data_IF_999441602814
#
_entry.id   IF_999441602814
#
_cell.length_a   1.000
_cell.length_b   1.000
_cell.length_c   1.000
_cell.angle_alpha   90.00
_cell.angle_beta   90.00
_cell.angle_gamma   90.00
#
_symmetry.space_group_name_H-M   'P 1'
#
loop_
_entity.id
_entity.type
_entity.pdbx_description
1 polymer ?
#
# COMPACT_ATOMS: atom_id res chain seq x y z
N UNK A 1 42.94 2.92 -8.25
CA UNK A 1 42.12 3.28 -9.21
C UNK A 1 40.72 2.55 -9.15
N UNK A 2 40.00 3.76 -8.25
CA UNK A 2 38.66 3.37 -7.44
C UNK A 2 37.48 3.29 -8.69
N UNK A 3 37.18 2.12 -8.85
CA UNK A 3 35.83 2.24 -9.55
C UNK A 3 34.68 2.74 -8.96
N UNK A 4 34.10 3.67 -9.41
CA UNK A 4 32.58 3.74 -9.09
C UNK A 4 31.88 3.19 -9.99
N UNK A 5 31.50 1.71 -9.54
CA UNK A 5 30.73 1.47 -10.08
C UNK A 5 28.87 2.07 -9.84
N UNK A 6 28.59 2.28 -10.36
CA UNK A 6 26.58 2.75 -10.08
C UNK A 6 26.37 1.45 -8.71
N UNK A 7 26.24 1.30 -7.57
CA UNK A 7 25.53 0.49 -7.34
C UNK A 7 24.11 -0.03 -7.59
N UNK A 8 23.99 -1.38 -7.82
CA UNK A 8 22.87 -2.09 -8.27
C UNK A 8 21.77 -1.61 -7.11
N UNK A 9 20.81 -0.86 -7.56
CA UNK A 9 19.81 -0.20 -7.00
C UNK A 9 18.72 -1.08 -5.99
N UNK A 10 19.29 -1.27 -4.73
CA UNK A 10 18.45 -2.39 -4.06
C UNK A 10 17.14 -2.20 -4.35
N UNK A 11 16.28 -3.44 -3.76
CA UNK A 11 14.97 -2.92 -3.70
C UNK A 11 14.29 -2.28 -3.00
N UNK A 12 13.11 -1.77 -3.97
CA UNK A 12 13.05 -0.63 -3.47
C UNK A 12 12.25 -0.52 -1.52
N UNK A 13 13.20 0.02 -1.01
CA UNK A 13 13.11 0.52 0.41
C UNK A 13 12.40 2.00 0.25
N UNK A 14 11.73 1.72 1.75
CA UNK A 14 10.94 3.09 2.09
C UNK A 14 11.96 4.10 2.41
N UNK A 15 12.09 5.05 2.24
CA UNK A 15 12.89 6.11 1.87
C UNK A 15 13.07 7.03 3.60
N UNK A 16 11.84 6.90 4.05
CA UNK A 16 11.34 7.31 5.51
C UNK A 16 10.02 7.38 5.59
N UNK A 17 9.83 7.07 6.97
CA UNK A 17 8.42 6.77 7.40
C UNK A 17 8.21 7.63 8.80
N UNK A 18 7.00 8.95 8.55
CA UNK A 18 6.98 10.07 9.64
C UNK A 18 8.06 10.88 9.91
N UNK A 19 8.52 10.95 8.75
CA UNK A 19 9.74 11.99 8.96
C UNK A 19 11.33 11.45 8.90
N UNK A 20 11.60 10.21 9.71
CA UNK A 20 12.40 9.32 10.66
C UNK A 20 12.87 8.61 9.11
N UNK A 21 13.92 8.92 8.88
CA UNK A 21 15.14 8.01 7.99
C UNK A 21 14.84 6.42 8.80
N UNK A 22 13.99 5.44 8.10
CA UNK A 22 14.19 3.91 8.29
C UNK A 22 14.69 3.17 7.60
N UNK A 23 15.62 1.98 7.64
CA UNK A 23 15.96 1.62 6.93
C UNK A 23 15.29 -0.23 7.17
N UNK A 24 14.27 -0.33 6.51
CA UNK A 24 13.47 -1.36 6.33
C UNK A 24 13.85 -2.20 5.34
N UNK A 25 14.15 -3.51 5.37
CA UNK A 25 14.02 -4.20 4.27
C UNK A 25 12.94 -5.42 4.20
N UNK A 26 12.00 -4.68 3.05
CA UNK A 26 11.00 -5.59 2.66
C UNK A 26 11.57 -6.62 1.83
N UNK A 27 10.56 -7.88 2.20
CA UNK A 27 10.97 -8.95 1.48
C UNK A 27 10.88 -8.86 -0.25
N UNK A 28 11.64 -9.56 -0.97
CA UNK A 28 10.64 -9.80 -2.12
C UNK A 28 10.14 -10.84 -2.74
N UNK A 29 8.88 -10.63 -2.94
CA UNK A 29 7.78 -11.39 -3.92
C UNK A 29 8.32 -11.15 -5.39
N UNK A 30 8.65 -12.65 -5.47
CA UNK A 30 8.64 -12.89 -6.86
C UNK A 30 7.46 -13.03 -7.76
N UNK A 31 6.77 -11.92 -8.26
CA UNK A 31 5.87 -11.74 -9.33
C UNK A 31 6.24 -12.36 -10.78
N UNK A 32 5.00 -13.13 -11.10
CA UNK A 32 5.18 -14.26 -12.69
C UNK A 32 5.14 -13.38 -13.83
N UNK A 33 6.20 -13.16 -14.40
CA UNK A 33 6.19 -12.11 -15.89
C UNK A 33 5.13 -12.24 -16.46
N UNK A 34 4.15 -11.99 -16.82
CA UNK A 34 2.66 -11.79 -18.03
C UNK A 34 3.59 -10.79 -19.23
N UNK A 35 4.03 -11.34 -20.13
CA UNK A 35 3.97 -10.55 -21.41
C UNK A 35 4.06 -9.30 -21.57
N UNK A 36 5.07 -7.95 -21.28
CA UNK A 36 4.22 -6.76 -21.42
C UNK A 36 4.41 -6.83 -23.01
N UNK A 37 2.89 -6.29 -23.84
CA UNK A 37 2.98 -6.04 -25.02
C UNK A 37 3.60 -5.13 -25.64
N UNK A 38 4.83 -5.00 -26.33
CA UNK A 38 5.60 -4.15 -27.02
C UNK A 38 4.74 -3.32 -27.45
N UNK A 39 5.31 -1.71 -26.69
CA UNK A 39 4.84 -0.63 -27.39
C UNK A 39 5.59 -0.10 -28.70
N UNK A 40 5.06 0.84 -29.22
CA UNK A 40 5.73 1.38 -30.37
C UNK A 40 6.08 2.72 -30.60
N UNK A 41 7.31 3.19 -30.85
CA UNK A 41 7.64 4.94 -30.98
C UNK A 41 7.06 5.47 -31.32
N UNK A 42 5.25 5.44 -31.87
CA UNK A 42 4.25 6.37 -31.22
C UNK A 42 3.39 6.36 -29.79
N UNK A 43 3.85 5.45 -29.23
CA UNK A 43 3.74 5.71 -28.06
C UNK A 43 4.46 6.59 -26.65
N UNK A 44 5.45 7.28 -27.96
CA UNK A 44 6.45 8.26 -26.81
C UNK A 44 6.33 9.49 -27.24
N UNK A 45 6.20 10.84 -26.35
CA UNK A 45 6.41 12.00 -26.63
C UNK A 45 7.37 12.61 -26.66
N UNK A 46 8.43 13.59 -27.38
CA UNK A 46 9.57 14.11 -27.25
C UNK A 46 9.31 15.29 -26.39
N UNK A 47 9.69 15.24 -24.96
CA UNK A 47 9.42 16.20 -24.06
C UNK A 47 10.44 17.30 -24.20
N UNK A 48 11.86 16.68 -24.29
CA UNK A 48 12.50 18.02 -24.82
C UNK A 48 13.37 17.50 -25.75
N UNK A 49 14.59 18.52 -26.46
CA UNK A 49 15.67 18.23 -27.54
C UNK A 49 17.24 18.55 -27.02
N UNK A 50 17.93 17.66 -28.01
CA UNK A 50 19.06 18.03 -27.11
C UNK A 50 19.75 19.35 -28.13
N UNK A 51 21.19 19.95 -27.79
CA UNK A 51 21.19 21.05 -28.29
C UNK A 51 21.80 21.64 -29.90
N UNK A 52 22.25 19.80 -29.64
CA UNK A 52 22.80 19.80 -31.08
C UNK A 52 24.11 18.82 -31.07
N UNK A 53 25.32 18.63 -32.36
CA UNK A 53 25.97 17.42 -32.23
C UNK A 53 27.44 18.65 -32.67
N UNK A 54 27.77 19.78 -32.55
CA UNK A 54 28.76 20.82 -33.03
C UNK A 54 30.07 20.72 -32.20
N UNK A 55 30.95 21.00 -32.45
CA UNK A 55 31.87 20.69 -31.59
C UNK A 55 31.84 22.02 -30.34
N UNK A 56 31.08 22.53 -30.28
CA UNK A 56 30.94 23.70 -28.95
C UNK A 56 29.28 23.32 -27.97
N UNK A 57 28.27 22.50 -28.69
CA UNK A 57 27.46 21.96 -28.06
C UNK A 57 27.49 21.41 -26.90
N UNK A 58 27.86 21.78 -25.99
CA UNK A 58 27.32 21.01 -24.60
C UNK A 58 26.25 21.02 -24.32
N UNK A 59 25.77 19.88 -23.64
CA UNK A 59 24.30 19.27 -23.42
C UNK A 59 24.51 18.49 -21.56
N UNK A 60 23.46 17.99 -21.08
CA UNK A 60 23.82 17.56 -20.15
C UNK A 60 22.42 16.39 -19.81
N UNK A 61 23.12 15.13 -19.20
CA UNK A 61 22.05 13.83 -19.22
C UNK A 61 21.18 14.51 -18.07
N UNK A 62 20.06 13.76 -18.05
CA UNK A 62 19.32 13.79 -16.79
C UNK A 62 19.93 13.16 -16.00
N UNK A 63 19.81 13.94 -14.41
CA UNK A 63 19.54 13.40 -13.52
C UNK A 63 18.36 13.30 -12.27
N UNK A 64 17.73 12.65 -12.74
CA UNK A 64 16.49 12.48 -12.21
C UNK A 64 16.11 11.14 -11.04
N UNK A 65 15.41 11.54 -10.32
CA UNK A 65 14.64 9.91 -9.28
C UNK A 65 14.46 9.10 -10.57
N UNK A 66 14.05 7.56 -9.26
CA UNK A 66 13.46 6.46 -10.53
C UNK A 66 14.56 5.89 -11.65
N UNK A 67 15.56 6.59 -11.68
CA UNK A 67 16.82 5.88 -12.84
C UNK A 67 16.44 4.22 -12.32
N UNK A 68 16.24 3.78 -13.34
CA UNK A 68 16.09 2.37 -13.79
C UNK A 68 17.41 1.75 -13.81
N UNK A 69 17.78 1.82 -15.46
CA UNK A 69 18.68 1.59 -15.91
C UNK A 69 19.19 2.19 -17.08
N UNK A 70 20.57 1.65 -17.57
CA UNK A 70 20.88 2.28 -19.15
C UNK A 70 21.31 0.91 -20.21
N UNK A 71 21.52 1.41 -21.62
CA UNK A 71 22.01 0.40 -22.22
C UNK A 71 22.63 1.34 -23.66
N UNK A 72 23.88 0.89 -24.05
CA UNK A 72 24.21 1.90 -25.21
C UNK A 72 23.66 0.93 -26.34
N UNK A 73 22.90 1.84 -27.50
CA UNK A 73 22.33 1.91 -28.83
C UNK A 73 23.51 2.14 -29.67
N UNK A 74 23.35 1.65 -30.99
CA UNK A 74 23.70 1.90 -32.32
C UNK A 74 24.05 3.51 -32.61
N UNK A 75 25.45 3.86 -32.41
CA UNK A 75 25.62 5.79 -32.59
C UNK A 75 25.54 6.14 -33.71
N UNK A 76 25.52 5.04 -35.10
CA UNK A 76 25.83 5.35 -36.44
C UNK A 76 24.60 6.85 -37.11
N UNK A 77 23.46 6.59 -36.49
CA UNK A 77 22.49 7.80 -36.12
C UNK A 77 22.03 7.97 -34.90
N UNK A 78 21.52 8.91 -34.70
CA UNK A 78 20.80 9.61 -33.26
C UNK A 78 19.73 8.32 -33.19
N UNK A 79 20.28 7.34 -32.74
CA UNK A 79 18.97 6.24 -32.68
C UNK A 79 18.29 5.99 -31.67
N UNK A 80 17.23 6.58 -31.43
CA UNK A 80 16.14 6.72 -30.97
C UNK A 80 15.00 5.70 -31.39
N UNK A 81 14.96 4.89 -31.85
CA UNK A 81 13.97 3.86 -31.65
C UNK A 81 14.58 2.85 -31.43
N UNK A 82 16.13 2.08 -30.72
CA UNK A 82 16.01 1.49 -30.16
C UNK A 82 16.46 1.47 -28.80
N UNK A 83 16.37 3.17 -28.29
CA UNK A 83 16.10 3.03 -26.62
C UNK A 83 14.86 3.44 -26.60
N UNK A 84 14.19 3.58 -26.99
CA UNK A 84 12.50 3.50 -26.90
C UNK A 84 12.11 1.93 -26.84
N UNK A 85 12.61 1.32 -27.70
CA UNK A 85 12.71 -0.59 -27.75
C UNK A 85 13.11 -1.31 -26.38
N UNK A 86 14.39 -0.62 -25.99
CA UNK A 86 15.08 -0.44 -24.58
C UNK A 86 14.01 -0.62 -23.25
N UNK A 87 13.50 0.62 -23.55
CA UNK A 87 12.87 1.22 -22.30
C UNK A 87 11.17 0.38 -22.29
N UNK A 88 10.60 -0.18 -23.07
CA UNK A 88 9.46 -1.23 -23.17
C UNK A 88 10.09 -2.41 -23.20
N UNK A 89 11.82 -2.85 -22.91
CA UNK A 89 12.26 -3.93 -22.29
C UNK A 89 11.96 -3.81 -20.67
N UNK A 90 12.37 -2.71 -20.47
CA UNK A 90 12.53 -2.97 -19.05
C UNK A 90 11.36 -2.18 -18.45
N UNK A 91 10.72 -3.30 -17.55
CA UNK A 91 10.07 -3.14 -16.70
C UNK A 91 9.57 -1.72 -15.48
N UNK A 92 8.54 -1.05 -15.85
CA UNK A 92 8.22 0.27 -15.21
C UNK A 92 8.66 1.33 -16.04
N UNK A 93 9.13 0.89 -17.32
CA UNK A 93 9.91 2.15 -17.78
C UNK A 93 8.97 3.28 -18.50
N UNK A 94 8.98 4.22 -18.28
CA UNK A 94 8.07 5.10 -18.90
C UNK A 94 8.50 6.38 -19.50
N UNK A 95 9.94 6.75 -19.54
CA UNK A 95 11.07 7.51 -19.94
C UNK A 95 12.09 7.57 -20.47
N UNK A 96 12.81 7.96 -21.77
CA UNK A 96 13.91 7.67 -21.62
C UNK A 96 14.88 8.92 -22.07
N UNK A 97 16.07 8.82 -21.54
CA UNK A 97 17.18 10.04 -21.70
C UNK A 97 18.32 9.73 -22.88
N UNK A 98 18.25 9.89 -24.12
CA UNK A 98 19.08 9.36 -25.10
C UNK A 98 20.48 11.07 -25.63
N UNK A 99 21.59 10.55 -25.17
CA UNK A 99 22.46 11.32 -25.36
C UNK A 99 24.24 10.71 -25.36
N UNK A 100 24.63 11.50 -26.25
CA UNK A 100 26.17 11.46 -26.62
C UNK A 100 26.78 11.61 -25.47
N UNK A 101 27.57 10.70 -24.75
CA UNK A 101 28.99 11.00 -23.87
C UNK A 101 30.66 10.45 -24.33
N UNK A 102 30.98 11.61 -24.57
CA UNK A 102 32.04 11.78 -25.55
C UNK A 102 33.14 11.50 -23.73
N UNK A 103 34.69 11.02 -24.69
CA UNK A 103 36.22 11.21 -24.00
C UNK A 103 35.59 9.70 -22.52
N UNK A 104 35.08 8.75 -23.07
CA UNK A 104 35.06 8.06 -21.87
C UNK A 104 35.22 6.25 -22.41
N UNK A 105 36.59 5.74 -21.82
CA UNK A 105 37.42 4.63 -22.57
C UNK A 105 36.19 3.63 -22.42
N UNK A 106 35.57 3.22 -21.46
CA UNK A 106 34.49 2.17 -21.75
C UNK A 106 33.50 1.96 -22.77
N UNK A 107 32.72 3.43 -22.98
CA UNK A 107 32.26 3.62 -24.46
C UNK A 107 33.11 3.17 -25.38
N UNK A 108 33.91 4.14 -25.66
CA UNK A 108 35.13 3.71 -26.95
C UNK A 108 35.94 3.01 -27.33
N UNK A 109 36.13 2.09 -26.29
CA UNK A 109 36.95 1.11 -26.64
C UNK A 109 36.50 -0.28 -25.66
N UNK A 110 35.81 -0.49 -25.23
CA UNK A 110 35.24 -2.03 -24.41
C UNK A 110 34.19 -2.17 -24.66
N UNK A 111 33.14 -1.80 -24.58
CA UNK A 111 31.44 -1.72 -25.30
C UNK A 111 31.56 -2.58 -26.36
N UNK A 112 31.28 -3.86 -27.05
CA UNK A 112 31.18 -4.46 -28.41
C UNK A 112 30.62 -3.75 -29.47
N UNK A 113 29.65 -2.57 -29.08
CA UNK A 113 28.54 -1.64 -29.47
C UNK A 113 29.70 -0.49 -30.04
N UNK A 114 30.49 -0.31 -29.99
CA UNK A 114 31.53 0.63 -30.08
C UNK A 114 30.84 2.11 -30.24
N UNK A 115 30.19 2.37 -29.11
CA UNK A 115 28.91 3.41 -29.36
C UNK A 115 29.18 3.88 -28.04
N UNK A 116 28.92 5.46 -28.49
CA UNK A 116 29.05 6.95 -27.08
C UNK A 116 27.26 6.81 -27.01
N UNK A 117 26.32 6.62 -27.76
CA UNK A 117 25.62 7.20 -27.93
C UNK A 117 24.41 6.09 -26.28
N UNK A 118 24.26 6.50 -25.43
CA UNK A 118 24.06 6.03 -24.06
C UNK A 118 22.35 6.53 -24.17
N UNK A 119 21.53 5.30 -23.77
CA UNK A 119 20.49 5.69 -23.15
C UNK A 119 19.88 5.34 -21.76
N UNK A 120 19.61 6.22 -21.37
CA UNK A 120 19.24 6.20 -19.61
C UNK A 120 17.31 5.68 -19.47
N UNK A 121 17.36 5.10 -18.68
CA UNK A 121 15.73 5.07 -18.69
C UNK A 121 15.31 4.55 -16.97
N UNK A 122 14.25 5.19 -16.88
CA UNK A 122 13.38 6.14 -15.80
C UNK A 122 11.89 5.36 -15.48
N UNK A 123 11.73 5.29 -14.35
CA UNK A 123 10.26 4.97 -14.12
C UNK A 123 9.34 6.44 -13.80
N UNK A 124 9.68 6.90 -14.39
CA UNK A 124 9.07 8.49 -14.22
C UNK A 124 9.08 9.27 -15.43
N UNK A 125 8.97 10.41 -15.86
CA UNK A 125 8.63 11.65 -16.61
C UNK A 125 9.46 12.62 -16.10
N UNK A 126 10.81 13.11 -16.78
CA UNK A 126 11.31 13.91 -16.53
C UNK A 126 11.35 15.34 -17.46
N UNK A 127 12.05 16.21 -17.11
CA UNK A 127 12.49 17.50 -18.65
C UNK A 127 13.53 18.04 -18.37
N UNK A 128 13.52 19.29 -19.23
CA UNK A 128 14.68 19.99 -19.48
C UNK A 128 15.38 20.41 -18.06
N UNK A 129 14.90 20.74 -17.19
CA UNK A 129 15.36 21.02 -16.14
C UNK A 129 16.40 20.57 -15.25
N UNK A 130 16.25 19.27 -15.48
CA UNK A 130 16.68 18.15 -14.91
C UNK A 130 18.07 17.71 -15.25
N UNK A 131 18.48 18.25 -16.73
CA UNK A 131 19.43 18.11 -17.57
C UNK A 131 21.02 18.91 -16.45
N UNK A 132 21.30 17.95 -15.44
CA UNK A 132 22.14 18.69 -14.83
C UNK A 132 23.71 17.42 -14.55
N UNK A 133 23.33 16.60 -15.51
CA UNK A 133 24.63 15.92 -15.35
C UNK A 133 25.93 16.11 -16.66
N UNK A 134 26.42 17.01 -16.75
CA UNK A 134 27.09 17.45 -17.57
C UNK A 134 28.55 16.68 -18.22
N UNK A 135 29.17 15.87 -17.33
CA UNK A 135 30.13 15.27 -17.79
C UNK A 135 30.74 15.93 -16.87
N UNK A 136 32.65 16.00 -17.14
CA UNK A 136 33.32 16.62 -16.50
C UNK A 136 34.41 15.73 -15.30
N UNK A 137 34.09 14.24 -16.07
CA UNK A 137 35.44 13.54 -15.01
C UNK A 137 36.58 13.58 -15.85
N UNK A 138 37.14 13.64 -15.33
CA UNK A 138 38.91 12.84 -16.44
C UNK A 138 39.15 11.32 -16.24
N UNK A 139 38.40 10.62 -17.23
CA UNK A 139 38.10 9.11 -17.60
C UNK A 139 39.44 8.45 -18.39
N UNK A 140 40.15 9.51 -19.16
CA UNK A 140 41.14 8.89 -19.66
C UNK A 140 42.16 9.56 -18.98
N UNK A 141 43.62 9.25 -18.94
CA UNK A 141 44.47 9.11 -18.71
C UNK A 141 45.13 10.93 -18.76
N UNK A 142 45.50 11.55 -17.73
CA UNK A 142 45.90 13.14 -18.23
C UNK A 142 47.29 13.20 -19.05
N UNK A 143 46.89 14.11 -20.09
CA UNK A 143 46.19 15.21 -20.28
C UNK A 143 45.38 14.96 -21.40
N UNK A 144 44.91 14.01 -21.19
CA UNK A 144 43.19 13.97 -22.26
C UNK A 144 41.97 14.93 -21.72
N UNK A 145 41.25 15.24 -22.70
CA UNK A 145 40.22 15.92 -22.39
C UNK A 145 38.72 15.53 -20.86
N UNK A 146 38.73 16.61 -20.56
CA UNK A 146 37.05 15.56 -19.78
C UNK A 146 36.31 15.21 -20.63
N UNK A 147 35.39 14.20 -20.08
CA UNK A 147 34.25 13.84 -20.30
C UNK A 147 33.23 14.67 -20.69
N UNK A 148 32.35 14.58 -21.93
CA UNK A 148 31.17 15.70 -21.55
C UNK A 148 30.13 15.28 -22.36
N UNK A 149 29.15 15.82 -21.98
CA UNK A 149 27.40 15.22 -22.78
C UNK A 149 26.99 16.32 -24.11
N UNK A 150 26.41 15.52 -25.50
CA UNK A 150 25.91 15.67 -26.34
C UNK A 150 24.42 15.93 -26.96
N UNK A 151 24.10 16.32 -27.61
CA UNK A 151 22.70 15.97 -28.02
C UNK A 151 21.34 15.57 -26.85
N UNK A 152 21.21 15.28 -25.33
CA UNK A 152 20.41 15.15 -24.77
C UNK A 152 19.12 15.43 -24.86
N UNK A 153 18.25 14.42 -25.25
CA UNK A 153 16.54 14.42 -25.67
C UNK A 153 16.23 13.83 -24.51
N UNK A 154 14.89 13.72 -24.66
CA UNK A 154 14.26 13.09 -23.73
C UNK A 154 12.59 12.67 -23.85
N UNK A 155 12.08 11.38 -23.82
CA UNK A 155 11.09 10.86 -24.48
C UNK A 155 10.57 10.68 -23.19
N UNK A 156 9.15 11.02 -23.33
CA UNK A 156 8.32 10.14 -22.20
C UNK A 156 6.61 9.31 -22.74
N UNK A 157 6.43 8.66 -22.04
CA UNK A 157 5.56 7.79 -23.01
C UNK A 157 3.93 8.76 -22.79
N UNK A 158 3.50 8.60 -23.39
CA UNK A 158 2.19 9.42 -23.88
C UNK A 158 1.44 8.82 -23.33
N UNK A 159 0.69 7.51 -22.51
CA UNK A 159 -0.02 6.76 -21.74
C UNK A 159 1.02 6.50 -20.55
N UNK A 160 1.04 6.47 -19.13
CA UNK A 160 1.58 5.96 -18.06
C UNK A 160 0.60 4.34 -17.93
N UNK A 161 1.22 3.32 -18.05
CA UNK A 161 0.30 2.23 -18.10
C UNK A 161 -0.20 2.42 -16.53
N UNK A 162 -1.65 2.49 -16.41
CA UNK A 162 -2.18 2.17 -15.12
C UNK A 162 -2.19 1.08 -14.29
N UNK A 163 -1.09 0.99 -13.40
CA UNK A 163 -0.56 0.23 -12.37
C UNK A 163 -1.71 -0.83 -12.11
N UNK A 164 -1.11 -2.01 -11.56
CA UNK A 164 -2.14 -3.18 -11.55
C UNK A 164 -2.71 -2.81 -9.63
N UNK A 165 -3.87 -3.34 -9.98
CA UNK A 165 -4.30 -3.69 -8.66
C UNK A 165 -3.28 -4.90 -7.66
N UNK A 166 -2.65 -3.91 -6.43
CA UNK A 166 -2.53 -4.67 -5.20
C UNK A 166 -3.43 -6.05 -4.74
N UNK A 167 -2.75 -7.15 -4.74
CA UNK A 167 -2.91 -8.58 -4.15
C UNK A 167 -3.58 -8.07 -2.66
N UNK A 168 -5.16 -8.27 -2.66
CA UNK A 168 -5.46 -7.98 -1.21
C UNK A 168 -6.11 -6.36 -1.10
N UNK A 169 -6.24 -6.22 -2.13
CA UNK A 169 -7.01 -4.48 -2.47
C UNK A 169 -7.84 -4.26 -3.57
N UNK A 170 -8.88 -3.39 -3.56
CA UNK A 170 -9.51 -3.11 -4.23
C UNK A 170 -9.28 -1.38 -4.38
N UNK A 171 -9.08 -0.87 -5.65
CA UNK A 171 -8.77 0.43 -6.27
C UNK A 171 -9.94 0.85 -6.05
N UNK A 172 -9.93 1.83 -4.81
CA UNK A 172 -11.26 2.92 -4.96
C UNK A 172 -11.66 4.15 -5.55
N UNK A 173 -10.40 4.95 -6.11
CA UNK A 173 -10.10 6.06 -7.12
C UNK A 173 -8.83 5.81 -7.74
N UNK A 174 -8.89 7.25 -8.92
CA UNK A 174 -7.74 7.27 -9.49
C UNK A 174 -7.71 7.06 -10.69
N UNK A 175 -6.41 7.60 -11.29
CA UNK A 175 -5.69 8.45 -10.84
C UNK A 175 -6.12 10.00 -10.74
N UNK A 176 -6.05 10.92 -9.92
CA UNK A 176 -6.46 12.46 -9.57
C UNK A 176 -5.26 12.98 -9.12
N UNK A 177 -5.43 14.37 -9.23
CA UNK A 177 -4.56 15.28 -9.15
C UNK A 177 -4.88 15.29 -7.60
N UNK A 178 -5.20 14.79 -6.36
CA UNK A 178 -5.82 15.51 -5.25
C UNK A 178 -5.11 14.03 -3.86
N UNK A 179 -4.67 14.05 -3.06
CA UNK A 179 -4.12 13.03 -2.28
C UNK A 179 -5.67 12.91 -1.09
N UNK A 180 -5.51 12.18 -0.29
CA UNK A 180 -6.95 12.30 0.58
C UNK A 180 -6.43 13.25 2.29
N UNK A 181 -7.47 13.20 2.57
CA UNK A 181 -7.41 14.68 4.01
C UNK A 181 -8.32 13.60 4.72
N UNK A 182 -8.33 12.61 5.33
CA UNK A 182 -9.22 11.35 5.66
C UNK A 182 -9.00 11.44 6.94
N UNK A 183 -10.13 11.12 7.98
CA UNK A 183 -9.87 10.29 9.43
C UNK A 183 -9.30 9.26 9.36
N UNK A 184 -8.50 8.87 10.55
CA UNK A 184 -7.77 7.32 10.68
C UNK A 184 -6.61 7.40 10.33
N UNK A 185 -5.85 8.82 9.58
CA UNK A 185 -4.63 8.70 9.36
C UNK A 185 -3.51 8.31 10.22
N UNK A 186 -2.81 7.09 9.71
CA UNK A 186 -1.55 6.12 10.66
C UNK A 186 0.14 6.85 10.24
N UNK A 187 -0.05 7.83 9.47
CA UNK A 187 0.93 8.18 8.65
C UNK A 187 1.81 8.44 7.46
N UNK A 188 2.50 8.18 6.74
CA UNK A 188 2.99 8.13 5.67
C UNK A 188 4.57 7.51 5.48
N UNK A 189 5.14 6.59 4.58
CA UNK A 189 6.26 7.40 3.76
C UNK A 189 6.47 7.23 2.31
N UNK A 190 7.92 7.59 2.41
CA UNK A 190 8.26 8.07 1.15
C UNK A 190 8.72 6.82 0.26
N UNK A 191 8.39 6.76 -0.85
CA UNK A 191 9.07 5.59 -2.04
C UNK A 191 10.00 6.47 -2.47
N UNK A 192 11.19 5.53 -3.24
CA UNK A 192 11.78 5.87 -4.38
C UNK A 192 11.26 5.88 -5.90
N UNK A 193 10.10 5.18 -6.06
CA UNK A 193 9.31 4.48 -7.22
C UNK A 193 7.54 4.70 -7.12
N UNK A 194 7.20 5.15 -7.96
CA UNK A 194 5.39 4.85 -8.11
C UNK A 194 5.45 3.74 -7.83
N UNK A 195 5.29 2.85 -6.64
CA UNK A 195 4.93 1.23 -6.36
C UNK A 195 3.89 1.35 -5.53
N UNK A 196 3.03 0.34 -6.06
CA UNK A 196 1.85 0.33 -5.04
C UNK A 196 1.80 -1.19 -4.20
N UNK A 197 2.62 -1.91 -4.83
CA UNK A 197 2.65 -3.29 -3.98
C UNK A 197 3.86 -3.03 -2.65
N UNK A 198 4.60 -2.37 -3.29
CA UNK A 198 5.60 -1.33 -1.73
C UNK A 198 4.81 -0.61 -0.64
N UNK A 199 3.70 0.06 -1.24
CA UNK A 199 3.13 0.84 -0.58
C UNK A 199 1.75 -0.23 0.40
N UNK A 200 1.33 -0.98 -0.58
CA UNK A 200 0.41 -2.72 0.35
C UNK A 200 1.39 -3.03 1.04
N UNK A 201 2.52 -3.68 0.95
CA UNK A 201 3.06 -4.21 1.86
C UNK A 201 3.09 -3.40 3.39
N UNK A 202 3.40 -1.90 3.00
CA UNK A 202 3.98 -0.68 3.98
C UNK A 202 2.44 -0.69 4.64
N UNK A 203 1.54 -0.55 4.41
CA UNK A 203 0.23 -1.08 5.22
C UNK A 203 -0.33 -2.42 5.65
N UNK A 204 0.35 -3.33 4.94
CA UNK A 204 0.15 -4.43 5.59
C UNK A 204 1.50 -4.69 6.92
N UNK A 205 1.64 -4.34 6.68
CA UNK A 205 3.08 -4.21 7.59
C UNK A 205 3.41 -2.98 8.83
N UNK A 206 2.31 -1.95 8.96
CA UNK A 206 2.44 -1.07 9.55
C UNK A 206 1.63 -1.66 10.72
N UNK A 207 2.44 -0.96 11.85
CA UNK A 207 2.06 -1.54 13.37
C UNK A 207 0.39 -0.90 13.51
N UNK A 208 -0.49 -1.33 13.90
CA UNK A 208 -1.73 -1.25 14.31
C UNK A 208 -2.30 0.10 15.18
N UNK A 209 -2.93 1.33 14.67
CA UNK A 209 -3.29 2.08 15.85
C UNK A 209 -4.23 1.44 16.96
N UNK A 210 -4.15 2.32 18.32
CA UNK A 210 -4.50 1.41 19.16
C UNK A 210 -6.02 1.39 19.36
N UNK A 211 -6.22 2.84 18.95
CA UNK A 211 -8.04 3.20 18.83
C UNK A 211 -8.35 2.28 17.37
N UNK A 212 -7.75 2.59 15.91
CA UNK A 212 -8.05 1.99 15.18
C UNK A 212 -7.86 0.95 14.29
N UNK A 213 -6.95 -0.02 14.78
CA UNK A 213 -6.73 -1.10 14.19
C UNK A 213 -5.48 -0.93 13.71
N UNK A 214 -5.31 -2.06 12.86
CA UNK A 214 -4.15 -2.49 10.98
C UNK A 214 -4.89 -0.94 10.32
N UNK A 215 -3.87 -1.13 9.33
CA UNK A 215 -4.13 -0.40 8.27
C UNK A 215 -4.92 -0.88 7.32
N UNK A 216 -5.87 -0.46 6.95
CA UNK A 216 -6.86 -0.74 6.07
C UNK A 216 -7.23 0.10 4.65
N UNK A 217 -6.30 1.26 4.45
CA UNK A 217 -6.52 1.68 3.60
C UNK A 217 -4.96 2.78 2.61
N UNK A 218 -5.00 2.48 2.17
CA UNK A 218 -3.55 4.07 1.68
C UNK A 218 -4.19 4.42 0.53
N UNK A 219 -3.60 5.72 0.33
CA UNK A 219 -3.27 6.61 -0.69
C UNK A 219 -1.80 6.97 -1.42
N UNK A 220 -1.71 6.30 -2.99
CA UNK A 220 -0.57 6.49 -3.11
C UNK A 220 -0.40 7.75 -4.08
N UNK A 221 0.35 8.53 -4.24
CA UNK A 221 0.49 9.65 -5.12
C UNK A 221 2.05 10.20 -5.02
N UNK A 222 2.38 11.28 -6.44
CA UNK A 222 3.44 11.59 -6.61
C UNK A 222 3.76 13.14 -6.38
N UNK A 223 4.68 13.73 -5.59
CA UNK A 223 4.62 14.65 -5.24
C UNK A 223 5.88 16.09 -6.64
N UNK A 224 5.36 16.69 -7.21
CA UNK A 224 6.26 17.81 -8.06
C UNK A 224 6.36 18.97 -6.97
N UNK A 225 7.54 19.25 -6.94
CA UNK A 225 7.70 20.31 -6.49
C UNK A 225 8.77 21.36 -7.66
N UNK A 226 8.10 22.56 -7.93
CA UNK A 226 8.66 23.30 -8.91
C UNK A 226 8.67 22.91 -10.13
N UNK A 227 7.65 21.79 -10.54
CA UNK A 227 6.92 20.99 -11.49
C UNK A 227 7.92 19.61 -11.58
N UNK A 228 8.51 19.68 -11.06
CA UNK A 228 9.74 18.41 -11.06
C UNK A 228 9.28 17.36 -9.67
N UNK A 229 9.10 16.34 -10.94
CA UNK A 229 8.88 14.58 -9.73
C UNK A 229 9.68 14.60 -8.86
N UNK A 230 9.20 14.82 -7.60
CA UNK A 230 10.46 15.10 -6.38
C UNK A 230 10.36 13.57 -5.49
N UNK A 231 9.28 12.75 -5.03
CA UNK A 231 9.28 12.02 -4.05
C UNK A 231 7.53 11.14 -4.58
N UNK A 232 7.25 9.83 -4.29
CA UNK A 232 6.12 9.18 -3.91
C UNK A 232 5.58 9.36 -2.35
N UNK A 233 4.40 9.51 -2.38
CA UNK A 233 4.26 9.49 -0.92
C UNK A 233 3.15 8.57 -0.92
N UNK A 234 3.40 7.06 0.30
CA UNK A 234 2.50 6.43 0.57
C UNK A 234 1.68 6.73 1.85
N UNK A 235 0.52 7.36 1.99
CA UNK A 235 -0.60 7.73 3.24
C UNK A 235 -0.94 6.25 3.66
N UNK A 236 -1.04 6.26 5.21
CA UNK A 236 -1.83 4.66 5.45
C UNK A 236 -2.81 5.32 6.50
N UNK A 237 -4.00 4.45 6.31
CA UNK A 237 -5.09 5.02 7.10
C UNK A 237 -5.87 3.76 7.94
N UNK A 238 -6.27 3.05 8.86
CA UNK A 238 -7.00 2.58 9.47
C UNK A 238 -8.68 2.88 9.46
N UNK A 239 -8.88 3.42 8.69
CA UNK A 239 -10.75 3.99 8.43
C UNK A 239 -10.35 4.04 6.76
N UNK A 240 -11.48 3.12 5.67
CA UNK A 240 -11.38 3.06 4.24
C UNK A 240 -11.83 4.69 4.26
N UNK A 241 -11.02 5.38 2.71
CA UNK A 241 -11.70 6.37 2.15
C UNK A 241 -12.12 6.25 1.05
N UNK A 242 -12.31 7.24 0.39
CA UNK A 242 -12.86 7.39 -1.22
C UNK A 242 -12.25 8.65 -1.50
N UNK A 243 -12.94 9.01 -2.94
CA UNK A 243 -12.25 10.48 -3.75
C UNK A 243 -12.93 11.47 -3.43
N UNK A 244 -13.74 11.25 -2.40
CA UNK A 244 -14.72 12.31 -1.54
C UNK A 244 -13.46 12.95 -0.98
N UNK A 245 -12.62 12.04 -0.06
CA UNK A 245 -11.49 12.46 0.83
C UNK A 245 -10.34 13.50 0.08
N UNK A 246 -10.18 12.89 -0.98
CA UNK A 246 -9.27 13.72 -1.72
C UNK A 246 -9.03 14.54 -2.27
N UNK A 247 -9.23 15.87 -0.79
CA UNK A 247 -8.69 16.72 -1.14
C UNK A 247 -7.70 17.95 -1.17
N UNK A 248 -6.55 17.33 -0.76
CA UNK A 248 -5.32 17.69 -0.61
C UNK A 248 -4.53 18.27 -2.28
N UNK A 249 -4.66 19.44 -2.52
CA UNK A 249 -4.10 19.39 -4.08
C UNK A 249 -2.28 19.77 -3.38
N UNK A 250 -1.26 19.89 -2.68
CA UNK A 250 -0.27 20.14 -1.73
C UNK A 250 -0.28 21.47 -1.55
N UNK A 251 0.87 22.32 -1.49
CA UNK A 251 1.34 23.15 -0.65
C UNK A 251 2.50 23.99 -1.03
N UNK A 252 2.27 25.34 -1.15
CA UNK A 252 3.22 26.42 -1.72
C UNK A 252 3.92 25.55 -3.25
N UNK A 253 4.81 25.34 -3.38
CA UNK A 253 5.46 24.94 -4.94
C UNK A 253 5.40 23.51 -4.57
N UNK A 254 4.68 22.70 -4.21
CA UNK A 254 4.53 21.16 -3.56
C UNK A 254 3.23 20.86 -4.70
N UNK A 255 2.67 20.34 -5.53
CA UNK A 255 1.66 19.66 -6.21
C UNK A 255 1.20 18.29 -6.50
N UNK A 256 0.71 17.87 -6.06
CA UNK A 256 -0.14 16.54 -5.76
C UNK A 256 -0.43 15.72 -7.21
N UNK A 257 0.30 15.11 -7.95
CA UNK A 257 -0.30 14.11 -9.36
C UNK A 257 -0.29 12.87 -9.07
N UNK A 258 -1.20 12.07 -10.04
CA UNK A 258 -1.59 10.67 -10.36
C UNK A 258 -1.71 9.71 -8.78
N UNK A 259 -2.72 10.17 -7.95
CA UNK A 259 -3.13 9.95 -6.89
C UNK A 259 -4.18 9.13 -7.02
N UNK A 260 -3.57 7.74 -6.24
CA UNK A 260 -5.25 6.44 -6.40
C UNK A 260 -5.00 6.15 -5.08
N UNK A 261 -6.09 5.80 -4.48
CA UNK A 261 -6.74 5.35 -3.51
C UNK A 261 -7.18 3.46 -3.73
N UNK A 262 -6.78 2.97 -2.32
CA UNK A 262 -6.90 1.35 -2.39
C UNK A 262 -7.47 1.36 -1.19
N UNK A 263 -8.55 0.32 -1.11
CA UNK A 263 -8.67 -0.49 0.54
C UNK A 263 -8.36 -1.75 0.10
N UNK A 264 -7.82 -2.17 1.87
CA UNK A 264 -7.51 -3.53 1.99
C UNK A 264 -8.66 -4.24 1.95
N UNK A 265 -8.86 -5.40 1.22
CA UNK A 265 -9.94 -6.51 1.33
C UNK A 265 -9.80 -6.72 2.96
N UNK A 266 -11.78 -6.72 3.00
CA UNK A 266 -11.89 -7.92 4.44
C UNK A 266 -12.80 -8.37 3.86
N UNK A 267 -12.09 -9.90 4.40
CA UNK A 267 -13.09 -10.63 4.06
C UNK A 267 -14.05 -11.20 5.25
N UNK A 268 -14.48 -10.43 6.40
CA UNK A 268 -15.64 -10.60 7.24
C UNK A 268 -16.31 -9.45 6.70
N UNK A 269 -17.61 -9.50 6.34
CA UNK A 269 -18.48 -8.68 6.22
C UNK A 269 -19.22 -8.28 7.29
N UNK A 270 -19.74 -7.62 7.35
CA UNK A 270 -20.21 -6.32 8.65
C UNK A 270 -19.88 -6.84 9.96
N UNK A 271 -18.54 -6.63 9.94
CA UNK A 271 -17.62 -7.15 11.75
C UNK A 271 -17.89 -6.36 12.57
N UNK A 272 -18.68 -4.76 12.06
CA UNK A 272 -19.24 -3.65 13.16
C UNK A 272 -20.44 -3.98 13.49
N UNK A 273 -21.24 -5.13 12.88
CA UNK A 273 -23.00 -5.06 12.90
C UNK A 273 -24.06 -4.47 12.52
N UNK A 274 -23.19 -3.37 11.85
CA UNK A 274 -24.35 -1.93 11.51
C UNK A 274 -25.13 -2.48 10.43
N UNK A 275 -25.31 -3.52 9.57
CA UNK A 275 -26.19 -4.02 9.35
C UNK A 275 -27.61 -4.51 9.92
N UNK A 276 -27.56 -4.62 11.43
CA UNK A 276 -28.71 -4.97 12.69
C UNK A 276 -29.05 -3.28 13.07
N UNK A 277 -30.05 -2.89 12.78
CA UNK A 277 -30.85 -1.80 13.51
C UNK A 277 -32.13 -2.09 13.95
N UNK A 278 -32.58 -1.09 15.02
CA UNK A 278 -33.30 -0.77 15.69
C UNK A 278 -34.37 -0.02 14.19
N UNK A 279 -35.92 -0.18 14.98
CA UNK A 279 -36.90 0.29 14.07
C UNK A 279 -37.31 2.48 14.43
N UNK A 280 -37.27 2.91 13.72
CA UNK A 280 -37.38 4.28 13.75
C UNK A 280 -37.80 4.76 15.27
N UNK A 281 -36.82 5.31 15.80
CA UNK A 281 -37.48 6.06 17.16
C UNK A 281 -37.37 4.80 18.55
N UNK A 282 -36.49 4.23 18.10
CA UNK A 282 -35.96 2.88 19.25
C UNK A 282 -34.37 3.25 19.35
N UNK A 283 -33.73 3.47 20.70
CA UNK A 283 -32.64 3.85 20.93
C UNK A 283 -31.80 2.33 21.52
N UNK A 284 -32.65 1.66 21.80
CA UNK A 284 -31.68 0.37 22.36
C UNK A 284 -32.65 -0.46 21.63
N UNK A 285 -32.12 -1.59 20.52
CA UNK A 285 -32.58 -2.77 20.70
C UNK A 285 -31.49 -4.30 20.97
N UNK A 286 -32.05 -5.37 20.42
CA UNK A 286 -31.10 -6.75 20.67
C UNK A 286 -31.95 -7.84 19.68
N UNK A 287 -30.67 -8.43 19.04
CA UNK A 287 -31.19 -9.88 18.49
C UNK A 287 -29.83 -11.06 18.54
N UNK A 288 -30.82 -12.07 19.13
CA UNK A 288 -29.74 -13.27 18.44
C UNK A 288 -29.45 -13.35 17.39
N UNK A 289 -29.58 -13.11 16.27
CA UNK A 289 -29.26 -13.03 14.98
C UNK A 289 -29.76 -12.16 13.63
N UNK A 290 -29.20 -12.05 12.45
CA UNK A 290 -29.74 -11.44 11.63
C UNK A 290 -28.74 -11.73 10.31
N UNK A 291 -28.93 -11.19 8.94
CA UNK A 291 -28.15 -11.76 8.17
C UNK A 291 -26.86 -12.14 7.92
N UNK A 292 -26.27 -11.14 8.67
CA UNK A 292 -24.65 -11.37 8.83
C UNK A 292 -23.74 -12.17 9.78
N UNK A 293 -24.61 -11.96 10.83
CA UNK A 293 -23.89 -12.82 12.22
C UNK A 293 -24.88 -13.58 12.80
N UNK A 294 -24.58 -14.80 13.62
CA UNK A 294 -25.46 -15.48 14.09
C UNK A 294 -24.91 -16.12 16.16
N UNK A 295 -25.76 -15.44 16.68
CA UNK A 295 -25.46 -16.02 18.30
C UNK A 295 -26.13 -16.91 18.02
N UNK A 296 -25.73 -18.15 18.87
CA UNK A 296 -26.50 -19.43 19.51
C UNK A 296 -25.97 -19.14 21.14
N UNK A 297 -27.18 -20.47 21.49
CA UNK A 297 -26.81 -20.80 22.74
C UNK A 297 -27.13 -22.03 23.00
N UNK A 298 -26.57 -22.77 24.04
CA UNK A 298 -26.60 -24.47 23.87
C UNK A 298 -28.41 -24.23 24.65
N UNK A 299 -28.27 -25.96 24.69
CA UNK A 299 -29.75 -25.98 24.86
C UNK A 299 -29.88 -25.63 26.33
N UNK A 300 -31.13 -24.80 26.47
CA UNK A 300 -31.60 -24.71 27.43
C UNK A 300 -31.47 -23.50 27.89
N UNK A 301 -30.42 -22.46 27.44
CA UNK A 301 -30.19 -20.87 27.94
C UNK A 301 -30.58 -19.76 26.48
N UNK A 302 -30.93 -18.86 26.94
CA UNK A 302 -31.16 -17.91 25.63
C UNK A 302 -30.62 -16.66 25.64
N UNK A 303 -30.37 -16.16 24.42
CA UNK A 303 -29.42 -14.73 24.23
C UNK A 303 -28.37 -14.97 25.19
N UNK A 304 -27.78 -15.89 25.20
CA UNK A 304 -25.85 -16.16 25.60
C UNK A 304 -25.13 -15.49 24.27
N UNK A 305 -25.42 -15.59 23.46
CA UNK A 305 -24.36 -14.50 22.52
C UNK A 305 -25.95 -13.75 21.72
N UNK A 306 -25.50 -12.32 21.08
CA UNK A 306 -26.34 -11.27 20.39
C UNK A 306 -25.50 -10.30 20.11
N UNK A 307 -26.68 -9.69 19.23
CA UNK A 307 -26.21 -8.27 18.77
C UNK A 307 -27.06 -7.41 19.23
N UNK A 308 -26.42 -6.19 19.72
CA UNK A 308 -26.40 -4.98 19.81
C UNK A 308 -26.68 -3.95 19.27
N UNK A 309 -28.16 -3.14 18.74
CA UNK A 309 -27.81 -1.87 18.33
C UNK A 309 -28.03 -0.71 19.64
N UNK A 310 -26.76 -0.26 20.04
CA UNK A 310 -26.73 0.78 20.90
C UNK A 310 -25.09 1.87 20.79
N UNK A 311 -25.10 2.95 20.31
CA UNK A 311 -23.92 3.78 20.52
C UNK A 311 -22.92 3.34 21.57
N UNK A 312 -23.72 3.68 22.77
CA UNK A 312 -22.51 3.39 24.02
C UNK A 312 -21.48 2.15 24.10
N UNK A 313 -22.36 1.28 23.39
CA UNK A 313 -21.47 0.27 23.59
C UNK A 313 -20.91 -0.13 22.68
N UNK A 314 -21.15 0.56 21.29
CA UNK A 314 -20.05 0.15 20.39
C UNK A 314 -18.97 0.78 20.35
N UNK A 315 -17.95 0.32 20.10
CA UNK A 315 -16.59 0.74 19.65
C UNK A 315 -16.52 1.70 18.58
N UNK A 316 -17.20 1.75 17.65
CA UNK A 316 -17.22 2.65 16.37
C UNK A 316 -18.79 1.90 15.87
N UNK A 317 -19.77 3.38 15.13
CA UNK A 317 -20.90 3.17 15.17
C UNK A 317 -21.95 3.10 15.90
N UNK A 318 -22.74 2.11 15.62
CA UNK A 318 -23.89 1.88 16.57
C UNK A 318 -24.29 0.98 16.82
N UNK A 319 -23.73 -0.36 16.53
CA UNK A 319 -23.69 -1.97 16.90
C UNK A 319 -22.56 -2.48 17.81
N UNK A 320 -22.79 -3.69 18.36
CA UNK A 320 -21.64 -4.48 18.77
C UNK A 320 -22.18 -5.72 19.02
N UNK A 321 -21.56 -6.85 19.17
CA UNK A 321 -21.41 -8.11 19.24
C UNK A 321 -21.56 -8.25 21.12
N UNK A 322 -22.42 -8.93 21.59
CA UNK A 322 -22.11 -9.41 22.93
C UNK A 322 -21.71 -10.89 23.02
N UNK A 323 -21.24 -11.16 24.43
CA UNK A 323 -21.34 -12.83 24.54
C UNK A 323 -21.07 -12.76 25.94
N UNK A 324 -22.42 -13.66 26.71
CA UNK A 324 -22.79 -13.92 27.70
C UNK A 324 -24.38 -13.66 27.85
N UNK A 325 -25.23 -14.11 28.55
CA UNK A 325 -26.78 -13.91 28.65
C UNK A 325 -27.22 -12.52 28.76
N UNK A 326 -28.22 -12.04 27.69
CA UNK A 326 -27.98 -10.80 27.61
C UNK A 326 -28.93 -9.93 28.84
N UNK A 327 -29.55 -11.10 29.24
CA UNK A 327 -30.75 -10.40 30.45
C UNK A 327 -29.87 -11.09 31.88
N UNK A 328 -28.88 -12.28 31.68
CA UNK A 328 -28.62 -12.46 32.78
C UNK A 328 -29.24 -13.91 33.77
N UNK A 329 -29.94 -14.49 32.81
CA UNK A 329 -31.12 -15.53 32.95
C UNK A 329 -30.28 -16.84 33.32
N UNK A 330 -29.36 -16.81 32.55
CA UNK A 330 -28.48 -18.17 32.78
C UNK A 330 -26.89 -17.99 32.75
N UNK A 331 -26.41 -19.32 32.81
CA UNK A 331 -24.48 -19.12 33.24
C UNK A 331 -24.27 -20.31 32.59
N UNK A 332 -24.82 -20.35 31.22
CA UNK A 332 -24.26 -21.06 29.41
C UNK A 332 -23.48 -19.88 28.84
N UNK A 333 -22.65 -20.87 27.96
CA UNK A 333 -21.90 -19.95 26.77
C UNK A 333 -22.28 -19.91 25.55
N UNK A 334 -22.01 -18.83 25.56
CA UNK A 334 -22.90 -17.72 24.03
C UNK A 334 -21.41 -18.57 22.74
N UNK A 335 -22.32 -18.56 21.09
CA UNK A 335 -21.53 -18.76 20.30
C UNK A 335 -21.87 -17.24 19.36
N UNK A 336 -20.95 -16.02 19.06
CA UNK A 336 -20.93 -15.63 18.00
C UNK A 336 -20.04 -15.68 16.90
N UNK A 337 -21.00 -16.11 15.67
CA UNK A 337 -20.19 -16.06 14.40
C UNK A 337 -20.63 -15.56 13.12
N UNK A 338 -20.20 -15.55 11.95
CA UNK A 338 -20.59 -15.18 10.74
C UNK A 338 -21.85 -16.36 10.56
N UNK A 339 -22.65 -15.64 9.74
CA UNK A 339 -23.76 -16.18 9.47
C UNK A 339 -23.83 -17.35 8.28
N UNK A 340 -22.42 -17.58 7.43
CA UNK A 340 -22.16 -17.98 6.52
C UNK A 340 -20.57 -18.08 6.51
N UNK A 341 -19.81 -19.23 6.07
CA UNK A 341 -18.35 -19.31 5.83
C UNK A 341 -17.72 -18.62 5.30
N UNK A 342 -16.40 -18.03 5.64
CA UNK A 342 -16.07 -17.04 5.22
C UNK A 342 -15.17 -17.27 4.11
N UNK A 343 -15.48 -16.79 2.91
CA UNK A 343 -14.63 -16.86 1.70
C UNK A 343 -13.29 -16.28 1.68
N UNK A 344 -12.13 -17.21 1.59
CA UNK A 344 -11.02 -16.90 2.06
C UNK A 344 -10.61 -18.03 1.18
N UNK A 345 -8.74 -17.40 0.73
CA UNK A 345 -8.02 -18.17 -0.36
C UNK A 345 -7.17 -19.16 0.57
N UNK A 346 -7.08 -20.54 -0.19
CA UNK A 346 -6.32 -21.35 0.50
C UNK A 346 -4.91 -21.24 0.65
N UNK A 347 -4.55 -21.80 1.78
CA UNK A 347 -3.07 -21.21 2.12
C UNK A 347 -2.62 -19.81 2.32
N UNK A 348 -3.66 -18.84 2.04
CA UNK A 348 -2.96 -17.68 2.50
C UNK A 348 -2.94 -17.08 4.16
N UNK A 349 -1.98 -16.47 4.45
CA UNK A 349 -1.87 -15.95 5.92
C UNK A 349 -2.88 -14.99 5.70
N UNK A 350 -3.85 -14.72 7.00
CA UNK A 350 -4.87 -13.64 7.29
C UNK A 350 -4.27 -12.74 8.20
N UNK A 351 -4.31 -11.72 8.60
CA UNK A 351 -4.39 -10.79 10.16
C UNK A 351 -6.59 -11.12 10.72
N UNK A 352 -6.74 -11.81 11.38
CA UNK A 352 -7.98 -11.79 12.16
C UNK A 352 -7.29 -10.50 13.13
N UNK A 353 -8.21 -9.03 13.65
CA UNK A 353 -8.45 -8.91 14.60
C UNK A 353 -10.19 -8.34 14.27
N UNK A 354 -10.06 -7.28 16.00
CA UNK A 354 -11.62 -7.15 16.32
C UNK A 354 -10.82 -6.49 17.63
N UNK A 355 -12.43 -5.13 18.46
CA UNK A 355 -11.92 -5.11 19.47
C UNK A 355 -12.54 -5.70 20.60
N UNK A 356 -12.07 -5.71 22.15
CA UNK A 356 -12.76 -6.16 23.13
C UNK A 356 -13.33 -4.99 23.72
N UNK A 357 -14.04 -4.94 24.71
CA UNK A 357 -14.12 -4.10 26.56
C UNK A 357 -14.82 -5.36 27.34
N UNK A 358 -14.90 -5.07 27.95
CA UNK A 358 -16.13 -5.65 29.53
C UNK A 358 -16.29 -4.26 30.30
N UNK A 359 -16.20 -3.36 30.47
CA UNK A 359 -16.53 -2.14 30.76
C UNK A 359 -17.67 -1.27 31.34
N UNK A 360 -18.69 -2.32 30.41
CA UNK A 360 -20.09 -2.15 30.55
C UNK A 360 -20.89 -2.89 31.76
N UNK A 361 -20.20 -3.39 32.35
CA UNK A 361 -21.29 -4.52 33.26
C UNK A 361 -20.59 -4.62 34.80
N UNK A 362 -19.29 -3.61 35.24
CA UNK A 362 -18.90 -3.55 36.40
C UNK A 362 -17.91 -4.58 36.96
N UNK A 363 -17.83 -4.63 38.32
CA UNK A 363 -16.68 -5.86 38.42
C UNK A 363 -16.81 -6.84 38.78
N UNK A 364 -18.13 -7.32 38.35
CA UNK A 364 -18.70 -9.04 38.18
C UNK A 364 -18.02 -9.27 36.95
N UNK A 365 -17.47 -8.78 36.19
CA UNK A 365 -16.71 -9.15 34.34
C UNK A 365 -15.02 -9.79 34.99
N UNK A 366 -15.32 -9.47 36.68
CA UNK A 366 -13.24 -10.57 36.55
C UNK A 366 -13.34 -11.94 36.07
N UNK A 367 -14.33 -12.39 35.78
CA UNK A 367 -14.56 -14.03 35.29
C UNK A 367 -14.69 -13.63 33.77
N UNK A 368 -15.10 -12.47 32.88
CA UNK A 368 -15.15 -12.93 31.66
C UNK A 368 -14.23 -13.54 30.84
N UNK A 369 -14.42 -14.27 29.77
CA UNK A 369 -13.25 -14.90 28.88
C UNK A 369 -13.98 -14.73 27.30
N UNK A 370 -13.15 -15.17 26.87
CA UNK A 370 -13.44 -15.12 25.28
C UNK A 370 -12.15 -16.08 24.41
N UNK A 371 -12.71 -17.43 23.99
CA UNK A 371 -12.35 -18.14 23.29
C UNK A 371 -12.51 -17.97 21.35
N UNK A 372 -11.57 -17.70 20.99
CA UNK A 372 -11.31 -17.46 19.21
C UNK A 372 -11.10 -19.05 18.34
N UNK A 373 -12.35 -19.34 17.99
CA UNK A 373 -12.14 -20.88 17.34
C UNK A 373 -11.91 -20.73 15.97
N UNK A 374 -10.96 -20.92 15.15
CA UNK A 374 -10.83 -20.67 13.94
C UNK A 374 -10.67 -22.77 12.67
N UNK A 375 -12.31 -22.82 11.94
CA UNK A 375 -12.22 -23.96 12.14
C UNK A 375 -12.27 -25.29 13.00
N UNK A 376 -13.09 -24.68 13.84
CA UNK A 376 -12.72 -25.74 14.82
C UNK A 376 -11.57 -26.08 15.89
N UNK A 377 -10.57 -25.29 15.73
CA UNK A 377 -9.52 -25.03 16.78
C UNK A 377 -8.98 -23.99 17.45
N UNK A 378 -8.92 -23.67 18.50
CA UNK A 378 -9.03 -22.78 19.69
C UNK A 378 -7.65 -22.13 19.23
N UNK A 379 -8.01 -20.77 18.66
CA UNK A 379 -6.30 -19.73 18.42
C UNK A 379 -6.29 -19.09 19.54
N UNK A 380 -6.98 -18.00 20.19
CA UNK A 380 -6.60 -18.25 21.70
C UNK A 380 -7.78 -18.07 22.44
N UNK A 381 -7.21 -18.49 24.21
CA UNK A 381 -8.82 -17.45 24.95
C UNK A 381 -8.28 -16.63 25.77
N UNK A 382 -8.91 -15.24 25.60
CA UNK A 382 -8.23 -14.13 26.17
C UNK A 382 -9.31 -14.32 27.85
N UNK A 383 -8.70 -13.34 29.02
CA UNK A 383 -9.80 -13.19 29.81
C UNK A 383 -9.39 -11.98 30.03
N UNK A 384 -9.56 -10.76 29.78
CA UNK A 384 -9.37 -9.60 29.54
C UNK A 384 -9.74 -8.62 31.13
N UNK A 385 -10.75 -9.84 32.00
CA UNK A 385 -10.93 -8.82 33.53
C UNK A 385 -11.35 -7.70 33.00
N UNK A 386 -11.37 -6.79 34.20
CA UNK A 386 -12.21 -5.33 33.67
C UNK A 386 -11.59 -4.53 32.87
N UNK A 387 -11.80 -4.50 32.11
CA UNK A 387 -11.22 -3.12 30.89
C UNK A 387 -12.36 -1.78 31.02
N UNK A 388 -11.43 -0.83 31.26
CA UNK A 388 -12.43 0.46 31.01
C UNK A 388 -12.26 0.92 29.93
N UNK A 389 -11.90 0.62 28.77
CA UNK A 389 -11.15 0.74 27.29
C UNK A 389 -11.75 -0.40 26.46
N UNK A 390 -11.88 -0.10 25.17
CA UNK A 390 -11.59 -0.99 23.88
C UNK A 390 -10.45 -1.52 23.69
N UNK A 391 -10.04 -2.77 23.93
CA UNK A 391 -8.64 -3.24 23.56
C UNK A 391 -8.43 -4.17 22.07
N UNK A 392 -7.69 -3.38 21.16
CA UNK A 392 -7.13 -4.17 20.07
C UNK A 392 -6.67 -5.66 19.97
N UNK A 393 -7.18 -6.92 19.19
CA UNK A 393 -6.35 -8.01 19.63
C UNK A 393 -6.59 -8.21 17.81
N UNK A 394 -5.44 -8.87 17.67
CA UNK A 394 -4.50 -9.34 16.62
C UNK A 394 -3.88 -10.53 16.43
N UNK A 395 -4.41 -11.47 15.34
CA UNK A 395 -3.85 -12.54 15.32
C UNK A 395 -3.75 -13.15 13.63
N UNK A 396 -2.45 -13.70 13.65
CA UNK A 396 -2.25 -14.68 12.16
C UNK A 396 -3.04 -15.47 12.08
N UNK A 397 -3.75 -16.29 11.00
CA UNK A 397 -4.64 -17.16 10.96
C UNK A 397 -4.50 -17.74 9.24
N UNK A 398 -4.25 -19.22 8.70
CA UNK A 398 -4.07 -19.35 7.59
C UNK A 398 -5.19 -19.99 7.51
N UNK A 399 -5.32 -20.05 6.38
CA UNK A 399 -6.66 -19.91 5.31
C UNK A 399 -7.20 -21.12 4.84
N UNK A 400 -7.92 -21.96 5.00
CA UNK A 400 -8.29 -23.24 4.32
C UNK A 400 -9.55 -23.50 2.73
N UNK A 401 -9.97 -22.07 2.61
CA UNK A 401 -11.06 -21.86 1.83
C UNK A 401 -12.42 -22.12 2.75
N UNK A 402 -13.51 -21.14 2.52
CA UNK A 402 -14.85 -21.18 3.48
C UNK A 402 -14.09 -21.35 4.68
N UNK A 403 -13.93 -20.26 5.43
CA UNK A 403 -13.20 -20.83 6.64
C UNK A 403 -14.38 -20.41 8.03
N UNK A 404 -14.08 -21.24 8.87
CA UNK A 404 -15.40 -20.60 10.15
C UNK A 404 -14.53 -20.18 11.32
N UNK A 405 -15.22 -18.58 11.57
CA UNK A 405 -14.80 -18.10 12.75
C UNK A 405 -15.71 -18.67 13.69
N UNK A 406 -15.27 -18.30 15.19
CA UNK A 406 -15.98 -17.91 16.48
C UNK A 406 -15.60 -17.66 17.25
N UNK A 407 -16.52 -16.83 18.15
CA UNK A 407 -16.51 -16.18 19.31
C UNK A 407 -17.30 -17.07 20.56
N UNK A 408 -16.88 -18.00 21.13
CA UNK A 408 -17.44 -18.05 22.25
C UNK A 408 -17.02 -17.56 23.59
N UNK A 409 -17.73 -17.03 24.23
CA UNK A 409 -17.75 -16.00 25.48
C UNK A 409 -17.86 -16.81 26.75
N UNK A 410 -17.62 -16.60 27.88
CA UNK A 410 -17.95 -16.75 29.12
C UNK A 410 -19.43 -16.42 29.42
N UNK A 411 -20.56 -17.19 30.48
CA UNK A 411 -21.43 -17.31 31.19
C UNK A 411 -21.66 -16.01 32.05
N UNK A 412 -22.74 -15.38 31.60
CA UNK A 412 -23.05 -14.25 32.86
C UNK A 412 -22.80 -14.78 34.09
N UNK A 413 -22.17 -13.80 35.01
CA UNK A 413 -21.82 -12.17 35.04
C UNK A 413 -20.91 -11.95 33.89
N UNK A 414 -20.16 -12.53 33.65
CA UNK A 414 -18.89 -12.08 32.53
C UNK A 414 -19.22 -11.32 31.35
N UNK A 415 -19.86 -10.25 30.87
CA UNK A 415 -19.68 -9.88 29.44
C UNK A 415 -18.67 -9.78 28.75
N UNK A 416 -18.44 -10.09 27.43
CA UNK A 416 -17.70 -9.49 26.73
C UNK A 416 -18.20 -9.10 25.28
N UNK A 417 -17.69 -7.78 24.91
CA UNK A 417 -18.51 -6.80 24.16
C UNK A 417 -17.36 -7.26 22.88
N UNK A 418 -17.93 -6.96 21.65
CA UNK A 418 -16.86 -7.35 20.31
C UNK A 418 -17.23 -6.59 19.16
N UNK A 419 -16.50 -5.87 19.15
CA UNK A 419 -16.63 -4.78 17.74
C UNK A 419 -15.24 -5.09 16.63
N UNK A 420 -15.87 -4.47 15.74
CA UNK A 420 -14.27 -4.06 14.77
C UNK A 420 -13.74 -5.48 14.13
N UNK A 421 -14.74 -6.53 13.81
CA UNK A 421 -14.04 -7.63 13.50
C UNK A 421 -13.31 -7.39 12.04
N UNK A 422 -12.49 -7.76 11.70
CA UNK A 422 -11.79 -7.82 10.17
C UNK A 422 -11.52 -8.83 9.64
N UNK A 423 -10.97 -9.74 8.69
CA UNK A 423 -10.29 -10.69 8.15
C UNK A 423 -9.15 -9.75 6.86
N UNK A 424 -7.94 -9.76 7.51
CA UNK A 424 -7.59 -8.78 6.05
C UNK A 424 -6.39 -9.66 5.54
N UNK A 425 -6.66 -9.60 4.05
CA UNK A 425 -5.79 -10.75 3.74
C UNK A 425 -3.87 -10.07 3.18
#
# INVERSE_FOLDING_TARGET
MHFFTFEDVPPSQPAAVDGDLVNQTVPTTTSSCRGLARRSNNNYVQVFGGMGTGPNDRDAAVKGTVYLTYTIVNNATYNVDDCLNYCDSVEGCVFANLYYEFENPLLDLVFSEGSNLKCTVYADTHCATEKTNFGGQQLYPAPAPLNYIQQSSGWAAKSLVEPDTPQGYDKVFGPTNRANNAPGYMGFAFLNKYDMDACASLCDTHGADPVGGACQYFNIWRALVNGIPTTYTCAMYFIPADESTAINNGQGDLVITKSRGYVRQNAIVDGGFEGYMCDLGVDFCFTSSYTNWVGTSPAGGDLDASIFNYVPYAHNGYSVGLLGTADGTDTLLGTLAPASPIATEAGVSYTLQFFISTSFSGQDEAGANLAIIWNGNTVDTITPGYQSQWVLHQYTVVAQGNNVLQFIGSPAPGWVFIDNVALLA
#
